data_IF_245284558723
#
_entry.id   IF_245284558723
#
_cell.length_a   1.000
_cell.length_b   1.000
_cell.length_c   1.000
_cell.angle_alpha   90.00
_cell.angle_beta   90.00
_cell.angle_gamma   90.00
#
_symmetry.space_group_name_H-M   'P 1'
#
loop_
_entity.id
_entity.type
_entity.pdbx_description
1 polymer ?
#
# COMPACT_ATOMS: atom_id res chain seq x y z
N UNK A 1 -29.08 -12.24 -13.21
CA UNK A 1 -29.64 -11.40 -11.90
C UNK A 1 -28.81 -10.49 -10.97
N UNK A 2 -28.95 -9.36 -10.60
CA UNK A 2 -28.43 -8.16 -10.20
C UNK A 2 -27.78 -9.08 -8.44
N UNK A 3 -26.51 -9.28 -8.51
CA UNK A 3 -26.26 -9.72 -6.81
C UNK A 3 -26.61 -8.44 -5.75
N UNK A 4 -27.33 -8.56 -4.90
CA UNK A 4 -27.44 -7.64 -4.29
C UNK A 4 -25.90 -6.93 -3.46
N UNK A 5 -25.64 -5.77 -3.11
CA UNK A 5 -24.57 -5.77 -2.68
C UNK A 5 -24.34 -6.07 -1.30
N UNK A 6 -23.27 -6.43 -0.82
CA UNK A 6 -23.12 -7.44 0.71
C UNK A 6 -22.60 -5.97 1.57
N UNK A 7 -23.82 -6.45 2.48
CA UNK A 7 -23.08 -5.20 3.57
C UNK A 7 -22.00 -6.13 4.17
N UNK A 8 -21.13 -5.19 4.59
CA UNK A 8 -20.15 -6.38 5.54
C UNK A 8 -20.50 -7.31 6.18
N UNK A 9 -20.23 -8.45 6.17
CA UNK A 9 -20.16 -9.76 7.07
C UNK A 9 -19.62 -9.50 8.39
N UNK A 10 -20.60 -10.23 9.17
CA UNK A 10 -20.14 -9.94 10.76
C UNK A 10 -18.40 -10.56 11.03
N UNK A 11 -17.85 -11.34 10.22
CA UNK A 11 -16.17 -11.61 9.77
C UNK A 11 -16.10 -11.03 8.63
N UNK A 12 -14.85 -10.34 8.88
CA UNK A 12 -14.03 -9.85 7.93
C UNK A 12 -13.97 -11.14 7.04
N UNK A 13 -13.61 -10.92 5.60
CA UNK A 13 -12.87 -12.08 4.75
C UNK A 13 -11.39 -11.95 5.13
N UNK A 14 -10.73 -13.80 4.92
CA UNK A 14 -9.42 -13.62 4.60
C UNK A 14 -8.37 -13.42 3.83
N UNK A 15 -7.35 -13.04 4.34
CA UNK A 15 -6.24 -12.30 3.84
C UNK A 15 -5.89 -13.41 2.24
N UNK A 16 -6.03 -13.30 0.91
CA UNK A 16 -5.48 -14.36 0.22
C UNK A 16 -4.33 -14.65 0.35
N UNK A 17 -3.59 -14.62 1.00
CA UNK A 17 -1.98 -14.55 0.62
C UNK A 17 -1.23 -14.35 1.86
N UNK A 18 -1.59 -13.66 3.17
CA UNK A 18 -1.20 -13.08 4.12
C UNK A 18 -1.68 -14.14 5.16
N UNK A 19 -0.95 -15.30 5.33
CA UNK A 19 -1.59 -16.60 6.49
C UNK A 19 -0.91 -16.01 7.58
N UNK A 20 -0.09 -15.42 7.95
CA UNK A 20 1.04 -15.72 9.28
C UNK A 20 1.41 -14.18 9.53
N UNK A 21 1.25 -13.49 10.60
CA UNK A 21 1.47 -12.10 11.09
C UNK A 21 2.76 -11.88 10.93
N UNK A 22 3.29 -12.30 10.33
CA UNK A 22 4.74 -12.27 9.76
C UNK A 22 5.19 -11.89 7.95
N UNK A 23 6.07 -10.58 7.95
CA UNK A 23 6.34 -10.35 6.83
C UNK A 23 8.35 -10.10 6.71
N UNK A 24 8.33 -10.00 5.71
CA UNK A 24 9.96 -10.54 5.03
C UNK A 24 10.13 -9.17 4.22
N UNK A 25 11.28 -8.25 4.19
CA UNK A 25 11.43 -7.03 3.71
C UNK A 25 12.82 -7.75 2.22
N UNK A 26 12.46 -7.17 1.85
CA UNK A 26 13.55 -7.89 0.28
C UNK A 26 13.86 -6.84 -0.12
N UNK A 27 15.10 -6.98 -1.34
CA UNK A 27 15.67 -6.07 -2.16
C UNK A 27 16.36 -4.46 -1.24
N UNK A 28 16.70 -5.05 -0.40
CA UNK A 28 17.39 -3.53 0.57
C UNK A 28 19.11 -3.74 -0.01
N UNK A 29 19.22 -2.41 -0.62
CA UNK A 29 20.80 -2.18 -0.86
C UNK A 29 21.58 -1.90 0.58
N UNK A 30 22.45 -2.31 0.65
CA UNK A 30 23.91 -2.53 1.44
C UNK A 30 23.72 -1.11 2.64
N UNK A 31 23.37 -0.31 1.80
CA UNK A 31 23.41 0.95 2.61
C UNK A 31 22.30 1.41 3.49
N UNK A 32 20.98 1.10 3.56
CA UNK A 32 20.13 1.35 4.54
C UNK A 32 20.41 0.21 6.03
N UNK A 33 20.63 0.78 6.85
CA UNK A 33 20.98 0.11 8.25
C UNK A 33 19.63 -0.39 9.10
N UNK A 34 20.35 -1.05 10.30
CA UNK A 34 18.72 -1.58 10.92
C UNK A 34 18.17 -0.50 11.40
N UNK A 35 18.85 0.41 11.64
CA UNK A 35 17.99 1.75 12.75
C UNK A 35 16.40 2.41 11.82
N UNK A 36 16.81 2.95 10.51
CA UNK A 36 16.35 3.08 9.38
C UNK A 36 15.12 2.25 9.70
N UNK A 37 15.33 1.10 9.29
CA UNK A 37 14.38 -0.06 9.03
C UNK A 37 13.49 -0.04 10.48
N UNK A 38 13.88 -0.20 11.32
CA UNK A 38 13.38 -0.04 12.90
C UNK A 38 12.35 1.23 12.78
N UNK A 39 12.61 2.24 12.53
CA UNK A 39 12.36 3.42 12.77
C UNK A 39 10.94 3.54 11.23
N UNK A 40 10.67 2.83 10.88
CA UNK A 40 9.69 2.71 10.38
C UNK A 40 8.46 2.20 10.60
N UNK A 41 8.82 0.88 11.45
CA UNK A 41 7.45 0.15 12.47
C UNK A 41 6.96 0.97 13.89
N UNK A 42 8.17 1.85 14.11
CA UNK A 42 8.00 2.30 15.82
C UNK A 42 7.05 3.62 15.78
N UNK A 43 6.67 4.04 14.79
CA UNK A 43 5.89 5.43 15.36
C UNK A 43 4.51 4.80 14.96
N UNK A 44 4.05 3.79 14.23
CA UNK A 44 2.78 2.74 13.86
C UNK A 44 2.62 1.84 13.76
N UNK A 45 3.56 1.08 14.76
CA UNK A 45 3.60 -0.52 15.18
C UNK A 45 4.16 -0.45 16.07
N UNK A 46 4.12 -0.07 17.27
CA UNK A 46 5.05 -0.49 18.11
C UNK A 46 5.52 -1.90 19.20
N UNK A 47 4.58 -2.61 18.70
CA UNK A 47 4.61 -3.83 19.27
C UNK A 47 5.05 -4.72 17.89
N UNK A 48 5.39 -4.49 16.85
CA UNK A 48 5.81 -5.39 15.38
C UNK A 48 7.51 -5.68 16.33
N UNK A 49 7.86 -6.65 16.02
CA UNK A 49 9.33 -7.15 16.08
C UNK A 49 9.85 -6.82 14.81
N UNK A 50 11.25 -6.55 14.59
CA UNK A 50 12.15 -6.29 13.52
C UNK A 50 13.22 -7.31 13.89
N UNK A 51 13.50 -8.64 13.58
CA UNK A 51 14.32 -8.99 13.14
C UNK A 51 15.65 -9.21 12.49
N UNK A 52 16.34 -9.15 12.42
CA UNK A 52 17.74 -8.95 11.29
C UNK A 52 18.49 -10.33 11.30
N UNK A 53 18.38 -11.11 10.06
CA UNK A 53 19.23 -12.21 9.98
C UNK A 53 20.26 -11.66 8.39
N UNK A 54 21.27 -12.14 8.65
CA UNK A 54 22.26 -12.54 7.51
C UNK A 54 22.37 -12.99 6.52
N UNK A 55 22.45 -13.09 5.53
CA UNK A 55 22.71 -14.35 4.32
C UNK A 55 24.17 -14.85 4.72
N UNK A 56 24.10 -16.26 5.46
CA UNK A 56 25.13 -16.91 5.55
C UNK A 56 26.29 -17.14 4.25
N UNK A 57 25.67 -17.83 2.75
CA UNK A 57 26.14 -18.36 1.56
C UNK A 57 25.62 -17.29 -0.05
N UNK A 58 25.74 -17.16 -0.57
CA UNK A 58 25.47 -17.05 -2.13
C UNK A 58 26.09 -15.63 -2.84
N UNK A 59 25.71 -15.13 -3.51
CA UNK A 59 26.40 -14.06 -4.44
C UNK A 59 26.02 -13.05 -3.39
N UNK A 60 24.80 -12.46 -2.43
CA UNK A 60 24.23 -11.78 -1.40
C UNK A 60 25.02 -11.95 -0.37
N UNK A 61 25.98 -12.69 0.43
CA UNK A 61 26.65 -13.07 1.55
C UNK A 61 26.79 -11.64 2.38
N UNK A 62 25.97 -11.54 3.35
CA UNK A 62 26.13 -10.60 4.12
C UNK A 62 25.16 -9.54 4.21
N UNK A 63 23.90 -9.82 3.52
CA UNK A 63 23.13 -9.16 3.22
C UNK A 63 22.09 -8.89 4.22
N UNK A 64 21.43 -8.37 4.42
CA UNK A 64 20.10 -7.78 5.50
C UNK A 64 19.06 -8.80 4.92
N UNK A 65 18.62 -9.69 5.41
CA UNK A 65 17.10 -10.47 5.53
C UNK A 65 16.41 -9.70 6.74
N UNK A 66 15.90 -8.48 7.05
CA UNK A 66 14.84 -8.34 7.93
C UNK A 66 13.24 -9.06 7.86
N UNK A 67 13.09 -9.44 8.86
CA UNK A 67 11.78 -10.25 9.25
C UNK A 67 11.01 -9.37 10.30
N UNK A 68 9.58 -8.92 10.17
CA UNK A 68 9.03 -8.15 11.01
C UNK A 68 7.80 -9.13 11.33
N UNK A 69 8.09 -9.04 12.93
CA UNK A 69 6.35 -10.02 13.31
C UNK A 69 5.04 -9.26 14.44
N UNK A 70 3.93 -9.40 13.70
CA UNK A 70 3.37 -8.54 14.54
C UNK A 70 2.61 -9.55 15.39
N UNK A 71 2.05 -8.69 16.39
CA UNK A 71 1.24 -9.56 17.29
C UNK A 71 -0.12 -10.29 16.74
N UNK A 72 -0.48 -9.99 15.61
CA UNK A 72 -1.90 -10.41 15.24
C UNK A 72 -2.11 -10.13 13.88
N UNK A 73 -2.99 -10.91 13.27
CA UNK A 73 -2.75 -10.95 11.61
C UNK A 73 -3.40 -9.60 11.28
N UNK A 74 -4.40 -8.82 11.45
CA UNK A 74 -4.47 -7.75 11.33
C UNK A 74 -4.16 -6.75 11.78
N UNK A 75 -3.12 -6.50 12.41
CA UNK A 75 -1.89 -5.68 11.94
C UNK A 75 -0.37 -5.92 10.94
N UNK A 76 -0.57 -7.29 10.90
CA UNK A 76 0.72 -7.53 9.83
C UNK A 76 -0.22 -6.94 8.39
N UNK A 77 -1.40 -7.08 8.08
CA UNK A 77 -2.11 -6.73 7.03
C UNK A 77 -2.37 -5.33 6.80
N UNK A 78 -2.88 -5.01 7.84
CA UNK A 78 -2.59 -3.26 7.90
C UNK A 78 -1.34 -2.82 7.91
N UNK A 79 0.05 -3.21 7.79
CA UNK A 79 1.52 -3.19 7.86
C UNK A 79 1.99 -2.99 6.49
N UNK A 80 1.27 -4.48 5.62
CA UNK A 80 1.29 -4.89 4.51
C UNK A 80 0.43 -3.37 3.58
N UNK A 81 -0.30 -3.22 3.32
CA UNK A 81 -1.39 -2.28 2.59
C UNK A 81 -1.22 -1.00 2.70
N UNK A 82 -0.43 -0.37 4.04
CA UNK A 82 0.20 0.94 4.39
C UNK A 82 1.20 1.14 4.18
N UNK A 83 2.44 0.23 4.31
CA UNK A 83 3.52 0.56 4.51
C UNK A 83 4.24 -0.56 3.06
N UNK A 84 3.90 -1.32 2.62
CA UNK A 84 4.38 -2.11 1.32
C UNK A 84 4.42 -0.67 0.16
N UNK A 85 5.72 -0.78 0.06
CA UNK A 85 6.35 -0.03 -1.43
C UNK A 85 5.84 1.40 -0.85
N UNK A 86 6.17 1.77 0.35
CA UNK A 86 6.35 3.36 0.63
C UNK A 86 7.98 3.45 1.16
N UNK A 87 8.60 4.59 0.94
CA UNK A 87 9.69 5.03 0.69
C UNK A 87 10.05 4.98 2.05
N UNK A 88 11.33 4.24 2.47
CA UNK A 88 12.12 4.64 3.86
C UNK A 88 12.98 5.92 3.97
N UNK A 89 12.34 6.32 4.89
CA UNK A 89 12.88 7.67 5.34
C UNK A 89 14.04 8.11 5.77
N UNK A 90 14.64 9.28 5.59
CA UNK A 90 16.69 9.72 5.78
C UNK A 90 17.66 8.60 4.88
N UNK A 91 16.63 7.74 3.47
CA UNK A 91 17.43 7.35 2.82
C UNK A 91 18.03 7.94 1.34
N UNK A 92 19.27 7.80 1.53
CA UNK A 92 20.27 8.50 0.04
C UNK A 92 20.71 7.12 -0.47
N UNK A 93 20.72 7.30 -1.77
CA UNK A 93 19.58 7.22 -2.88
C UNK A 93 17.76 6.67 -1.73
N UNK A 94 16.74 7.20 -2.74
CA UNK A 94 15.53 6.79 -2.44
C UNK A 94 15.32 5.46 -2.33
N UNK A 95 14.94 4.61 -0.86
CA UNK A 95 14.45 3.73 -1.23
C UNK A 95 13.02 3.04 -0.84
N UNK A 96 12.58 1.78 -2.06
CA UNK A 96 11.09 1.78 -1.33
C UNK A 96 11.01 0.37 -0.47
N UNK A 97 10.06 0.30 0.41
CA UNK A 97 10.13 -0.87 1.21
C UNK A 97 9.17 -1.89 0.60
N UNK A 98 9.94 -2.70 0.03
CA UNK A 98 9.25 -4.00 -0.62
C UNK A 98 9.25 -5.22 0.67
N UNK A 99 7.68 -5.36 0.72
CA UNK A 99 7.18 -6.56 1.33
C UNK A 99 7.42 -7.69 0.86
N UNK A 100 7.64 -9.19 1.44
CA UNK A 100 7.34 -10.37 0.80
C UNK A 100 6.43 -11.45 1.79
N UNK A 101 6.03 -12.34 1.33
CA UNK A 101 4.98 -13.04 2.67
C UNK A 101 5.73 -14.31 2.70
N UNK A 102 5.42 -15.32 3.96
CA UNK A 102 5.43 -16.80 4.32
C UNK A 102 4.56 -17.47 3.86
N UNK A 103 4.75 -18.35 2.93
CA UNK A 103 3.33 -19.51 2.29
C UNK A 103 4.47 -20.98 2.23
N UNK A 104 3.88 -21.71 2.86
CA UNK A 104 4.47 -23.40 3.22
C UNK A 104 5.84 -23.56 3.17
N UNK A 105 6.27 -21.90 4.77
CA UNK A 105 8.13 -22.06 4.58
C UNK A 105 8.52 -21.50 3.50
N UNK A 106 7.74 -21.09 2.47
CA UNK A 106 8.99 -20.46 1.74
C UNK A 106 8.25 -18.88 1.22
N UNK A 107 9.01 -17.81 1.47
CA UNK A 107 9.42 -16.58 1.25
C UNK A 107 8.66 -16.07 -0.09
N UNK A 108 8.05 -15.49 -0.69
CA UNK A 108 7.50 -15.29 -2.01
C UNK A 108 6.95 -13.40 -2.00
N UNK A 109 7.37 -13.34 -3.56
CA UNK A 109 6.70 -11.83 -3.32
C UNK A 109 5.42 -12.23 -3.38
N UNK A 110 4.40 -10.56 -2.65
CA UNK A 110 3.08 -10.52 -3.55
C UNK A 110 2.86 -10.74 -5.09
N UNK A 111 1.69 -10.93 -5.30
CA UNK A 111 1.07 -11.15 -6.78
C UNK A 111 0.45 -9.41 -6.95
N UNK A 112 1.17 -8.98 -8.03
CA UNK A 112 0.44 -7.64 -8.28
C UNK A 112 -1.23 -7.79 -8.52
N UNK A 113 -1.97 -6.51 -7.95
CA UNK A 113 -3.33 -6.30 -7.74
C UNK A 113 -3.80 -6.21 -9.29
N UNK A 114 -4.15 -7.01 -9.80
CA UNK A 114 -5.32 -6.60 -10.95
C UNK A 114 -6.18 -5.48 -11.47
N UNK A 115 -6.10 -5.01 -10.13
CA UNK A 115 -7.81 -3.79 -10.00
C UNK A 115 -7.44 -2.42 -9.98
N UNK A 116 -8.09 -1.60 -10.74
CA UNK A 116 -8.14 -0.30 -10.42
C UNK A 116 -7.71 0.46 -9.69
N UNK A 117 -7.26 1.18 -9.25
CA UNK A 117 -7.21 1.86 -7.82
C UNK A 117 -8.72 2.60 -7.59
N UNK A 118 -9.43 2.79 -6.47
CA UNK A 118 -10.12 3.53 -6.33
C UNK A 118 -9.89 4.86 -5.35
N UNK A 119 -10.27 5.95 -6.15
CA UNK A 119 -10.00 7.26 -5.43
C UNK A 119 -11.31 7.93 -4.30
N UNK A 120 -10.64 8.92 -3.46
CA UNK A 120 -11.34 8.98 -2.06
C UNK A 120 -11.93 10.04 -2.58
N UNK A 121 -12.93 10.59 -2.90
CA UNK A 121 -13.22 12.10 -3.73
C UNK A 121 -13.36 12.82 -2.48
N UNK A 122 -13.92 12.37 -1.00
CA UNK A 122 -14.25 13.08 -0.06
C UNK A 122 -13.81 12.57 1.06
N UNK A 123 -12.42 13.15 1.59
CA UNK A 123 -11.78 12.57 2.88
C UNK A 123 -11.99 13.18 3.94
N UNK A 124 -12.67 12.42 5.10
CA UNK A 124 -12.79 13.11 5.77
C UNK A 124 -11.54 13.99 6.83
N UNK A 125 -11.71 15.13 7.32
CA UNK A 125 -10.64 15.62 8.03
C UNK A 125 -9.70 15.13 9.18
N UNK A 126 -8.67 14.75 9.14
CA UNK A 126 -7.92 14.21 10.44
C UNK A 126 -8.18 12.79 9.78
N UNK A 127 -8.31 11.79 8.92
CA UNK A 127 -8.20 10.76 8.46
C UNK A 127 -6.67 10.57 8.27
N UNK A 128 -6.55 9.15 8.31
CA UNK A 128 -5.27 8.55 8.53
C UNK A 128 -5.61 7.39 7.30
N UNK A 129 -4.53 6.38 7.18
CA UNK A 129 -4.53 5.71 6.39
C UNK A 129 -5.01 4.01 6.99
N UNK A 130 -4.46 4.63 8.74
CA UNK A 130 -5.05 3.55 9.88
C UNK A 130 -6.18 3.22 9.48
N UNK A 131 -7.11 4.74 9.59
CA UNK A 131 -8.60 4.59 9.66
C UNK A 131 -8.96 4.33 8.42
N UNK A 132 -8.55 4.80 7.72
CA UNK A 132 -9.34 4.26 6.28
C UNK A 132 -8.94 2.93 5.93
N UNK A 133 -7.83 1.96 6.46
CA UNK A 133 -7.92 0.72 6.69
C UNK A 133 -9.22 0.14 7.13
N UNK A 134 -9.61 0.39 8.36
CA UNK A 134 -10.63 -0.36 9.29
C UNK A 134 -11.83 0.19 8.12
N UNK A 135 -11.99 1.40 7.92
CA UNK A 135 -13.19 1.55 7.25
C UNK A 135 -13.53 0.73 5.93
N UNK A 136 -12.84 0.03 5.30
CA UNK A 136 -12.67 -0.33 4.57
C UNK A 136 -12.47 -1.86 4.42
N UNK A 137 -11.60 -2.37 5.24
CA UNK A 137 -11.47 -3.96 5.78
C UNK A 137 -12.90 -4.68 5.49
N UNK A 138 -13.54 -3.79 6.41
CA UNK A 138 -14.57 -5.11 6.11
C UNK A 138 -15.17 -5.42 4.84
N UNK A 139 -14.60 -4.53 3.84
CA UNK A 139 -15.49 -5.29 2.57
C UNK A 139 -14.48 -5.87 2.07
N UNK A 140 -13.74 -6.16 2.51
CA UNK A 140 -12.22 -7.19 1.81
C UNK A 140 -11.09 -6.80 2.30
N UNK A 141 -10.02 -7.78 2.54
CA UNK A 141 -8.46 -7.43 2.49
C UNK A 141 -7.99 -6.10 1.37
N UNK A 142 -7.35 -5.28 1.90
CA UNK A 142 -6.84 -4.09 0.86
C UNK A 142 -5.18 -4.28 0.39
N UNK A 143 -5.07 -3.98 -0.45
CA UNK A 143 -3.95 -4.35 -1.75
C UNK A 143 -2.96 -3.03 -1.26
N UNK A 144 -3.36 -2.00 -1.11
CA UNK A 144 -2.84 -0.82 -0.61
C UNK A 144 -3.93 0.34 -0.40
N UNK A 145 -3.04 1.58 0.57
CA UNK A 145 -3.74 2.40 0.92
C UNK A 145 -3.02 3.76 1.45
N UNK A 146 -3.31 4.78 0.40
CA UNK A 146 -2.26 5.95 0.69
C UNK A 146 -3.51 7.16 0.42
N UNK A 147 -2.57 8.22 1.34
CA UNK A 147 -3.38 9.29 1.46
C UNK A 147 -2.20 10.53 0.67
N UNK A 148 -2.82 11.26 0.05
CA UNK A 148 -1.69 11.85 -0.80
C UNK A 148 -2.47 13.21 -0.57
N UNK A 149 -1.28 14.58 0.34
CA UNK A 149 -2.13 16.01 0.42
C UNK A 149 -3.15 16.41 -1.05
N UNK A 150 -2.77 16.11 -2.25
CA UNK A 150 -2.36 16.53 -3.79
C UNK A 150 -4.11 16.18 -4.03
N UNK A 151 -3.68 14.60 -4.17
CA UNK A 151 -4.48 13.59 -5.06
C UNK A 151 -5.64 13.05 -3.92
N UNK A 152 -5.46 13.38 -2.48
CA UNK A 152 -6.19 12.70 -1.85
C UNK A 152 -6.50 11.03 -1.13
N UNK A 153 -7.16 9.86 -1.30
CA UNK A 153 -6.68 8.76 -0.78
C UNK A 153 -7.38 8.08 -2.05
N UNK A 154 -6.34 6.83 -1.88
CA UNK A 154 -6.21 5.74 -3.27
C UNK A 154 -6.30 5.04 -2.64
N UNK A 155 -6.76 4.22 -3.14
CA UNK A 155 -7.29 2.76 -2.26
C UNK A 155 -7.15 1.63 -3.09
N UNK A 156 -6.50 0.36 -3.26
CA UNK A 156 -6.33 -0.90 -4.27
C UNK A 156 -7.17 -2.05 -3.24
N UNK A 157 -8.05 -2.88 -3.85
CA UNK A 157 -8.47 -3.82 -3.52
C UNK A 157 -7.60 -5.14 -4.20
N UNK A 158 -7.66 -6.67 -3.74
CA UNK A 158 -7.38 -7.85 -4.42
C UNK A 158 -8.20 -7.78 -5.42
N UNK A 159 -9.59 -7.98 -5.56
CA UNK A 159 -10.08 -8.43 -6.71
C UNK A 159 -11.20 -6.83 -6.88
N UNK A 160 -11.68 -6.48 -8.37
CA UNK A 160 -12.60 -5.59 -8.47
C UNK A 160 -13.63 -6.12 -8.42
N UNK A 161 -14.32 -7.05 -8.18
CA UNK A 161 -15.68 -7.34 -7.44
C UNK A 161 -16.06 -6.76 -6.21
N UNK A 162 -14.49 -6.84 -5.44
CA UNK A 162 -14.87 -6.42 -3.81
C UNK A 162 -14.12 -5.00 -4.41
N UNK A 163 -13.90 -4.00 -4.68
CA UNK A 163 -13.96 -2.99 -4.98
C UNK A 163 -14.99 -2.33 -4.89
N UNK A 164 -16.07 -2.85 -5.96
CA UNK A 164 -17.12 -2.77 -6.58
C UNK A 164 -18.31 -2.89 -5.54
N UNK A 165 -18.35 -3.72 -4.36
CA UNK A 165 -18.94 -4.29 -3.36
C UNK A 165 -18.49 -2.98 -2.51
N UNK A 166 -17.37 -2.80 -2.17
CA UNK A 166 -17.21 -1.28 -1.04
C UNK A 166 -17.63 -0.28 -1.72
N UNK A 167 -17.33 0.01 -3.18
CA UNK A 167 -17.95 1.69 -3.90
C UNK A 167 -19.40 1.62 -3.48
N UNK A 168 -20.74 0.44 -3.71
CA UNK A 168 -21.77 0.51 -3.42
C UNK A 168 -22.34 0.85 -2.08
N UNK A 169 -21.51 -0.11 -1.13
CA UNK A 169 -21.52 -0.13 0.04
C UNK A 169 -21.40 1.40 0.98
N UNK A 170 -20.44 1.82 0.32
CA UNK A 170 -19.93 3.28 0.73
C UNK A 170 -20.95 4.37 0.35
N UNK A 171 -21.43 4.37 -0.87
CA UNK A 171 -22.40 5.37 -1.50
C UNK A 171 -23.91 6.06 -0.49
N UNK A 172 -23.65 4.79 0.61
CA UNK A 172 -24.39 5.23 1.43
C UNK A 172 -23.86 6.27 2.64
N UNK A 173 -22.70 6.42 2.36
CA UNK A 173 -21.95 7.24 3.82
C UNK A 173 -21.52 8.58 2.89
N UNK A 174 -20.98 9.96 3.56
CA UNK A 174 -20.41 10.88 2.92
C UNK A 174 -19.10 10.57 1.91
N UNK A 175 -18.78 9.22 2.00
CA UNK A 175 -17.29 9.06 1.49
C UNK A 175 -17.67 8.75 -0.04
N UNK A 176 -16.91 8.78 -0.72
CA UNK A 176 -17.38 8.55 -2.44
C UNK A 176 -16.29 7.78 -2.66
N UNK A 177 -16.29 6.23 -3.10
CA UNK A 177 -15.06 5.83 -3.86
C UNK A 177 -15.36 5.88 -5.51
N UNK A 178 -14.69 6.14 -6.53
CA UNK A 178 -14.59 5.82 -7.38
C UNK A 178 -13.41 5.41 -8.48
N UNK A 179 -13.74 4.20 -9.39
CA UNK A 179 -12.54 3.74 -10.13
C UNK A 179 -11.54 5.69 -10.56
N UNK A 180 -10.61 4.78 -10.40
CA UNK A 180 -9.43 5.33 -10.76
C UNK A 180 -9.03 5.53 -12.23
N UNK A 181 -9.67 6.92 -13.07
CA UNK A 181 -9.31 6.86 -14.73
C UNK A 181 -7.50 6.68 -15.10
N UNK A 182 -7.49 5.56 -16.01
CA UNK A 182 -5.99 5.58 -16.33
C UNK A 182 -5.35 6.38 -17.17
N UNK A 183 -6.38 7.44 -17.54
CA UNK A 183 -5.86 8.74 -18.90
C UNK A 183 -5.62 9.91 -18.06
N UNK A 184 -5.90 10.07 -16.61
CA UNK A 184 -5.72 10.95 -15.52
C UNK A 184 -4.47 10.61 -15.07
N UNK A 185 -3.69 11.54 -14.64
CA UNK A 185 -2.52 11.79 -13.97
C UNK A 185 -1.86 12.87 -13.11
N UNK A 186 -1.68 12.38 -11.71
CA UNK A 186 -1.69 13.29 -10.44
C UNK A 186 -0.24 13.58 -10.14
N UNK A 187 0.47 14.33 -10.27
CA UNK A 187 2.20 14.82 -10.45
C UNK A 187 2.19 15.64 -8.82
N UNK A 188 2.89 15.20 -7.78
CA UNK A 188 2.80 16.12 -6.20
C UNK A 188 4.48 16.22 -6.82
N UNK A 189 4.70 17.25 -5.48
CA UNK A 189 5.99 17.36 -5.21
C UNK A 189 6.90 17.68 -6.72
N UNK A 190 6.05 18.47 -7.55
CA UNK A 190 6.71 19.08 -8.66
C UNK A 190 7.55 20.56 -8.43
N UNK A 191 8.75 20.80 -8.64
CA UNK A 191 9.52 21.79 -8.72
C UNK A 191 8.63 22.80 -8.88
N UNK A 192 8.80 24.04 -7.80
CA UNK A 192 7.98 25.46 -8.51
C UNK A 192 8.28 26.24 -9.61
N UNK A 193 9.66 25.99 -10.01
CA UNK A 193 10.04 26.02 -12.00
C UNK A 193 9.14 26.01 -12.50
N UNK A 194 8.67 24.47 -12.40
CA UNK A 194 7.66 23.81 -13.43
C UNK A 194 6.53 24.45 -13.24
N UNK A 195 5.89 25.09 -15.01
CA UNK A 195 4.80 24.92 -15.16
C UNK A 195 4.04 24.13 -15.65
N UNK A 196 2.73 24.40 -15.55
CA UNK A 196 1.39 23.82 -17.07
C UNK A 196 2.48 23.58 -18.18
N UNK A 197 2.64 24.84 -19.12
CA UNK A 197 3.32 24.48 -20.31
C UNK A 197 4.27 23.51 -20.13
N UNK A 198 5.52 23.78 -19.12
CA UNK A 198 6.23 22.82 -19.43
C UNK A 198 6.33 21.24 -19.33
N UNK A 199 5.28 20.79 -18.20
CA UNK A 199 4.93 19.39 -17.99
C UNK A 199 4.14 19.14 -19.20
N UNK A 200 3.47 19.72 -20.18
CA UNK A 200 2.69 19.64 -20.98
C UNK A 200 3.54 19.35 -22.35
N UNK A 201 4.70 19.97 -22.14
CA UNK A 201 5.41 19.94 -23.65
C UNK A 201 6.60 18.22 -22.75
N UNK A 202 6.39 18.08 -21.78
CA UNK A 202 7.04 17.16 -21.38
C UNK A 202 6.38 15.75 -21.43
N UNK A 203 4.80 16.01 -21.24
CA UNK A 203 4.16 14.83 -21.17
C UNK A 203 3.49 14.44 -22.73
N UNK A 204 3.54 15.25 -23.66
CA UNK A 204 3.19 15.41 -25.45
C UNK A 204 4.22 14.24 -26.12
N UNK A 205 5.10 14.44 -25.42
CA UNK A 205 5.95 13.17 -25.69
C UNK A 205 5.77 11.12 -26.02
N UNK A 206 4.70 11.52 -24.79
CA UNK A 206 4.25 10.14 -24.21
C UNK A 206 2.98 9.93 -24.30
N UNK A 207 2.19 10.97 -25.17
CA UNK A 207 0.89 11.02 -24.99
C UNK A 207 -0.10 12.32 -25.80
N UNK A 208 -1.36 12.47 -26.05
CA UNK A 208 -1.92 13.53 -25.96
C UNK A 208 -2.70 13.99 -24.49
N UNK A 209 -1.77 15.14 -23.98
CA UNK A 209 -2.36 15.32 -23.30
C UNK A 209 -3.60 16.70 -23.43
N UNK A 210 -4.84 16.28 -22.50
CA UNK A 210 -6.03 16.56 -22.70
C UNK A 210 -6.26 17.78 -21.58
N UNK A 211 -6.00 18.27 -20.63
CA UNK A 211 -5.88 18.99 -19.25
C UNK A 211 -4.73 18.69 -18.27
#
# INVERSE_FOLDING_TARGET
>A
MPIAPRCPTSACPPHPYLLAPSLHIGHLPSHVREDQIRAVFQAEYPLATVCFARTKNGRNRGALRPRVDFPDLKSAERALATLHMRRIADTEPLIVLQFFITNNMKTLALPDASVSPRLIKVLPAGCTEETLFDLLRPYDPLYSVRIDPVSGGLVQFWTEANAKDAEIGLAATKTVLSAYDPCSLFCSNISFDLNAMVLRTHFEEFGHVIR
#
